data_IF_747688190798
#
_entry.id   IF_747688190798
#
_cell.length_a   1.000
_cell.length_b   1.000
_cell.length_c   1.000
_cell.angle_alpha   90.00
_cell.angle_beta   90.00
_cell.angle_gamma   90.00
#
_symmetry.space_group_name_H-M   'P 1'
#
loop_
_entity.id
_entity.type
_entity.pdbx_description
1 polymer ?
#
# COMPACT_ATOMS: atom_id res chain seq x y z
N UNK A 1 -8.19 1.89 -7.08
CA UNK A 1 -7.99 3.28 -6.85
C UNK A 1 -8.46 4.20 -7.54
N UNK A 2 -9.76 4.40 -7.84
CA UNK A 2 -10.18 4.71 -8.95
C UNK A 2 -10.53 6.77 -9.05
N UNK A 3 -11.21 6.39 -7.64
CA UNK A 3 -11.31 7.44 -6.86
C UNK A 3 -10.27 8.96 -6.67
N UNK A 4 -9.55 8.07 -5.79
CA UNK A 4 -7.94 8.92 -5.56
C UNK A 4 -7.23 9.52 -7.08
N UNK A 5 -7.37 8.52 -7.86
CA UNK A 5 -6.45 8.85 -9.25
C UNK A 5 -7.29 10.25 -9.76
N UNK A 6 -8.54 10.64 -9.68
CA UNK A 6 -9.25 11.47 -10.16
C UNK A 6 -9.24 12.99 -9.27
N UNK A 7 -9.66 12.69 -8.08
CA UNK A 7 -9.58 13.67 -7.06
C UNK A 7 -8.68 13.86 -6.48
N UNK A 8 -7.49 13.45 -6.21
CA UNK A 8 -6.45 13.59 -5.63
C UNK A 8 -5.03 14.08 -6.45
N UNK A 9 -5.14 13.22 -7.81
CA UNK A 9 -4.36 13.44 -8.74
C UNK A 9 -2.75 13.19 -8.43
N UNK A 10 -2.02 14.58 -8.65
CA UNK A 10 -0.62 14.04 -8.56
C UNK A 10 -0.37 15.22 -7.65
N UNK A 11 -1.69 15.67 -6.89
CA UNK A 11 -1.31 16.55 -6.00
C UNK A 11 -0.63 16.12 -4.87
N UNK A 12 -0.82 14.80 -4.01
CA UNK A 12 -0.71 14.42 -2.57
C UNK A 12 -0.18 12.79 -2.66
N UNK A 13 0.72 12.00 -1.87
CA UNK A 13 0.66 10.65 -1.94
C UNK A 13 -0.03 10.44 -0.53
N UNK A 14 -0.71 9.07 -1.14
CA UNK A 14 -1.54 8.70 0.51
C UNK A 14 -1.47 7.10 0.60
N UNK A 15 -0.90 7.27 1.96
CA UNK A 15 -0.60 5.74 2.55
C UNK A 15 -2.26 5.56 3.32
N UNK A 16 -2.53 4.37 3.05
CA UNK A 16 -3.86 3.51 3.14
C UNK A 16 -3.66 2.36 4.26
N UNK A 17 -4.38 2.75 5.67
CA UNK A 17 -4.36 1.55 6.83
C UNK A 17 -5.95 0.97 6.58
N UNK A 18 -5.43 -0.22 7.56
CA UNK A 18 -6.66 -0.52 7.91
C UNK A 18 -7.07 -1.01 9.40
N UNK A 19 -8.07 -0.57 10.15
CA UNK A 19 -7.92 -0.72 11.63
C UNK A 19 -9.07 -1.55 11.92
N UNK A 20 -8.50 -3.31 12.22
CA UNK A 20 -10.21 -4.27 12.56
C UNK A 20 -9.21 -5.30 13.45
N UNK A 21 -10.32 -5.71 13.78
CA UNK A 21 -10.58 -7.02 14.86
C UNK A 21 -9.51 -8.46 14.28
N UNK A 22 -9.33 -8.68 15.04
CA UNK A 22 -8.07 -9.68 14.44
C UNK A 22 -8.52 -11.21 13.70
N UNK A 23 -9.94 -10.94 14.35
CA UNK A 23 -10.87 -12.59 14.07
C UNK A 23 -11.03 -12.50 12.78
N UNK A 24 -10.60 -11.14 12.30
CA UNK A 24 -11.76 -10.86 11.10
C UNK A 24 -10.54 -10.80 9.88
N UNK A 25 -8.75 -11.37 10.42
CA UNK A 25 -7.84 -11.11 9.46
C UNK A 25 -7.66 -13.12 9.43
N UNK A 26 -7.05 -13.17 8.28
CA UNK A 26 -7.04 -14.39 8.27
C UNK A 26 -5.36 -14.74 8.46
N UNK A 27 -4.78 -16.08 8.97
CA UNK A 27 -3.78 -16.35 9.86
C UNK A 27 -3.23 -16.42 8.35
N UNK A 28 -1.62 -16.10 8.53
CA UNK A 28 -0.67 -15.82 7.88
C UNK A 28 -0.12 -17.76 7.51
N UNK A 29 -0.71 -18.28 6.15
CA UNK A 29 0.14 -19.45 5.80
C UNK A 29 1.48 -19.51 4.99
N UNK A 30 2.05 -20.84 4.67
CA UNK A 30 2.72 -20.92 3.48
C UNK A 30 1.71 -22.11 2.68
N UNK A 31 1.79 -20.98 1.34
CA UNK A 31 1.25 -21.56 0.06
C UNK A 31 2.13 -21.75 -1.12
N UNK A 32 2.02 -22.84 -1.78
CA UNK A 32 3.02 -23.06 -3.21
C UNK A 32 2.37 -23.03 -4.20
N UNK A 33 0.90 -21.98 -4.49
CA UNK A 33 0.23 -21.25 -5.53
C UNK A 33 0.29 -19.57 -4.71
N UNK A 34 0.01 -18.68 -5.49
CA UNK A 34 0.29 -17.03 -5.36
C UNK A 34 -0.88 -16.79 -5.41
N UNK A 35 -1.81 -17.06 -6.05
CA UNK A 35 -3.22 -16.17 -5.76
C UNK A 35 -3.68 -15.86 -5.07
N UNK A 36 -3.82 -16.49 -3.53
CA UNK A 36 -4.21 -16.28 -2.40
C UNK A 36 -2.94 -16.10 -1.29
N UNK A 37 -1.84 -15.73 -1.79
CA UNK A 37 -0.70 -15.60 -0.84
C UNK A 37 -0.57 -14.16 -0.03
N UNK A 38 -1.01 -14.62 1.20
CA UNK A 38 -0.60 -13.43 2.50
C UNK A 38 0.39 -12.32 2.09
N UNK A 39 0.42 -10.95 1.91
CA UNK A 39 1.64 -10.35 1.42
C UNK A 39 2.15 -9.81 2.66
N UNK A 40 3.75 -9.78 2.77
CA UNK A 40 4.43 -10.01 3.49
C UNK A 40 5.07 -8.26 3.92
N UNK A 41 4.64 -7.73 5.48
CA UNK A 41 5.03 -6.78 5.70
C UNK A 41 3.78 -5.83 5.51
N UNK A 42 2.61 -6.66 5.15
CA UNK A 42 1.01 -5.81 4.76
C UNK A 42 0.25 -6.40 5.76
N UNK A 43 -0.22 -7.69 5.29
CA UNK A 43 -1.26 -8.96 5.90
C UNK A 43 -1.16 -10.09 6.45
N UNK A 44 0.28 -10.22 6.43
CA UNK A 44 0.77 -11.33 7.22
C UNK A 44 0.87 -11.37 8.15
N UNK A 45 -0.69 -11.66 9.49
CA UNK A 45 -0.37 -11.57 10.45
C UNK A 45 -0.74 -13.27 11.35
N UNK A 46 0.70 -13.66 11.99
CA UNK A 46 0.74 -14.66 12.77
C UNK A 46 -0.30 -14.88 13.27
N UNK A 47 -0.88 -16.51 13.40
CA UNK A 47 -1.90 -17.07 14.19
C UNK A 47 -1.30 -16.53 15.90
N UNK A 48 -2.39 -16.51 16.53
CA UNK A 48 -2.07 -15.88 18.26
C UNK A 48 -1.92 -17.31 18.79
N UNK A 49 -0.84 -17.90 19.54
CA UNK A 49 -0.95 -19.34 20.31
C UNK A 49 -1.88 -19.53 21.39
N UNK A 50 -2.31 -17.98 22.13
CA UNK A 50 -3.82 -17.95 23.02
C UNK A 50 -4.92 -17.17 22.02
N UNK A 51 -5.31 -18.12 21.26
CA UNK A 51 -7.12 -17.60 20.98
C UNK A 51 -8.23 -16.13 21.93
N UNK A 52 -7.78 -17.82 22.98
CA UNK A 52 -9.02 -16.92 23.86
C UNK A 52 -8.39 -15.72 24.18
N UNK A 53 -7.02 -14.69 24.40
CA UNK A 53 -7.10 -13.74 24.87
C UNK A 53 -7.38 -12.22 23.96
N UNK A 54 -7.38 -12.62 22.15
CA UNK A 54 -7.23 -11.70 21.53
C UNK A 54 -8.63 -11.99 20.81
N UNK A 55 -9.67 -11.73 21.24
CA UNK A 55 -11.02 -11.84 20.35
C UNK A 55 -10.84 -10.47 20.38
N UNK A 56 -11.12 -9.60 20.96
CA UNK A 56 -10.86 -7.94 20.37
C UNK A 56 -9.81 -7.14 20.55
N UNK A 57 -9.02 -8.09 20.38
CA UNK A 57 -7.30 -6.77 20.00
C UNK A 57 -7.49 -6.43 18.01
N UNK A 58 -7.51 -5.57 18.43
CA UNK A 58 -7.33 -4.67 16.93
C UNK A 58 -5.81 -4.28 16.42
N UNK A 59 -6.09 -4.92 15.46
CA UNK A 59 -4.83 -4.93 14.49
C UNK A 59 -4.75 -3.65 12.92
N UNK A 60 -3.84 -3.10 12.94
CA UNK A 60 -3.60 -1.97 11.82
C UNK A 60 -2.48 -2.76 10.81
N UNK A 61 -3.74 -2.88 9.85
CA UNK A 61 -2.77 -3.52 8.11
C UNK A 61 -2.37 -2.80 7.37
N UNK A 62 -1.41 -2.70 6.42
CA UNK A 62 -0.92 -1.59 5.86
C UNK A 62 -1.76 -1.70 4.45
N UNK A 63 -3.05 -1.52 3.47
CA UNK A 63 -3.10 -1.30 2.49
C UNK A 63 -2.70 -1.28 1.27
N UNK A 64 -1.77 0.08 1.78
CA UNK A 64 -0.88 0.38 0.14
C UNK A 64 -0.77 1.74 0.09
N UNK A 65 -0.17 2.49 -0.46
CA UNK A 65 0.21 3.61 -0.78
C UNK A 65 -0.32 4.18 -1.98
N UNK A 66 -1.22 5.35 -2.68
CA UNK A 66 -1.30 5.73 -4.04
C UNK A 66 -0.02 6.94 -3.82
N UNK A 67 0.39 6.67 -5.59
CA UNK A 67 1.11 7.85 -5.45
C UNK A 67 1.02 7.53 -7.32
N UNK A 68 0.85 8.89 -7.89
CA UNK A 68 0.51 9.25 -9.10
C UNK A 68 2.24 8.97 -10.01
N UNK A 69 2.71 9.84 -9.48
CA UNK A 69 4.04 9.67 -10.12
C UNK A 69 4.69 9.63 -9.68
N UNK A 70 5.61 8.10 -10.21
CA UNK A 70 6.79 7.87 -9.80
C UNK A 70 7.93 8.45 -10.40
N UNK A 71 9.02 8.65 -9.24
CA UNK A 71 9.87 9.45 -9.41
C UNK A 71 11.10 8.70 -10.84
N UNK A 72 10.80 9.24 -11.95
CA UNK A 72 11.70 8.76 -12.93
C UNK A 72 13.23 9.52 -13.02
N UNK A 73 13.79 8.66 -13.08
CA UNK A 73 15.43 8.34 -12.86
C UNK A 73 16.09 8.53 -14.06
N UNK A 74 15.15 8.38 -15.29
CA UNK A 74 15.66 9.04 -16.43
C UNK A 74 15.04 10.20 -17.16
N UNK A 75 15.39 11.22 -16.67
CA UNK A 75 15.80 12.95 -16.39
C UNK A 75 17.07 13.15 -17.71
N UNK A 76 16.08 13.11 -18.94
CA UNK A 76 16.92 13.23 -20.37
C UNK A 76 17.30 14.64 -19.89
N UNK A 77 18.61 15.15 -20.10
CA UNK A 77 19.21 16.35 -20.14
C UNK A 77 19.18 17.23 -21.36
N UNK A 78 18.14 17.76 -21.54
CA UNK A 78 17.77 18.97 -23.06
C UNK A 78 19.09 19.80 -22.98
N UNK A 79 19.34 20.50 -24.35
CA UNK A 79 20.85 21.58 -24.38
C UNK A 79 19.57 22.64 -24.85
N UNK A 80 18.46 22.68 -25.47
CA UNK A 80 17.63 23.55 -25.56
C UNK A 80 16.48 24.07 -25.11
N UNK A 81 16.75 25.11 -23.73
CA UNK A 81 15.76 25.58 -23.01
C UNK A 81 15.00 26.57 -23.59
N UNK A 82 13.60 27.30 -23.24
CA UNK A 82 12.76 28.07 -24.78
C UNK A 82 13.69 29.85 -25.02
N UNK A 83 14.23 29.82 -25.86
CA UNK A 83 14.93 31.00 -26.06
C UNK A 83 13.61 32.44 -26.55
N UNK A 84 12.88 32.15 -25.65
CA UNK A 84 11.68 33.41 -26.33
C UNK A 84 12.19 34.91 -25.92
N UNK A 85 12.31 35.22 -27.76
CA UNK A 85 13.14 36.53 -28.01
C UNK A 85 11.95 37.91 -26.82
N UNK A 86 11.75 39.06 -26.25
CA UNK A 86 11.09 39.95 -25.89
C UNK A 86 11.11 41.21 -26.93
#
# INVERSE_FOLDING_TARGET
MALLHVWLGSHLDVRLQLCVARHLLPDAQLCCQQEHAVQLGRTAVLRPLDAQKQADDRVTIYLGRYQRVRENIHRRESDEDGDYRS
#
